data_IF_974296491230
#
_entry.id   IF_974296491230
#
_cell.length_a   1.000
_cell.length_b   1.000
_cell.length_c   1.000
_cell.angle_alpha   90.00
_cell.angle_beta   90.00
_cell.angle_gamma   90.00
#
_symmetry.space_group_name_H-M   'P 1'
#
loop_
_entity.id
_entity.type
_entity.pdbx_description
1 polymer ?
#
# COMPACT_ATOMS: atom_id res chain seq x y z
N UNK A 1 -14.01 -4.17 0.01
CA UNK A 1 -12.63 -3.79 1.42
C UNK A 1 -12.05 -5.58 1.05
N UNK A 2 -10.54 -5.94 0.86
CA UNK A 2 -10.24 -6.89 0.45
C UNK A 2 -8.63 -6.89 1.61
N UNK A 3 -8.42 -8.09 2.19
CA UNK A 3 -7.10 -8.27 2.92
C UNK A 3 -6.14 -7.69 2.06
N UNK A 4 -4.97 -6.48 2.34
CA UNK A 4 -4.05 -6.02 1.82
C UNK A 4 -2.93 -6.52 1.51
N UNK A 5 -2.43 -7.82 2.12
CA UNK A 5 -1.50 -8.20 2.37
C UNK A 5 -0.17 -7.19 2.03
N UNK A 6 1.12 -7.93 1.66
CA UNK A 6 2.01 -7.23 1.81
C UNK A 6 2.00 -5.55 1.73
N UNK A 7 0.68 -5.11 1.00
CA UNK A 7 0.43 -3.82 0.10
C UNK A 7 0.61 -3.13 1.75
N UNK A 8 0.27 -3.53 2.89
CA UNK A 8 -0.06 -2.78 4.32
C UNK A 8 1.50 -3.12 4.71
N UNK A 9 2.41 -2.92 4.14
CA UNK A 9 3.78 -2.34 4.81
C UNK A 9 4.44 -1.21 4.24
N UNK A 10 3.66 -0.70 3.45
CA UNK A 10 3.30 0.78 3.52
C UNK A 10 3.13 1.45 4.42
N UNK A 11 1.85 1.30 4.97
CA UNK A 11 1.77 1.65 6.23
C UNK A 11 2.42 1.16 7.21
N UNK A 12 2.70 0.08 7.70
CA UNK A 12 3.50 -0.03 8.71
C UNK A 12 5.05 0.41 8.12
N UNK A 13 5.91 1.10 7.46
CA UNK A 13 6.57 1.57 6.71
C UNK A 13 6.64 3.26 7.42
N UNK A 14 5.19 3.73 6.86
CA UNK A 14 4.51 5.42 7.57
C UNK A 14 5.01 5.00 8.82
N UNK A 15 4.41 4.10 9.92
CA UNK A 15 4.21 4.40 10.91
C UNK A 15 5.69 4.37 11.15
N UNK A 16 6.67 3.53 11.17
CA UNK A 16 7.78 3.31 11.27
C UNK A 16 8.42 5.25 11.42
N UNK A 17 8.28 5.37 10.19
CA UNK A 17 8.92 6.80 9.95
C UNK A 17 8.24 7.58 10.63
N UNK A 18 6.82 7.38 11.34
CA UNK A 18 6.13 8.80 12.17
C UNK A 18 6.68 8.39 13.90
N UNK A 19 7.22 7.06 14.06
CA UNK A 19 7.21 6.58 15.61
C UNK A 19 8.40 6.43 15.87
N UNK A 20 9.35 5.90 15.26
CA UNK A 20 11.01 5.48 15.17
C UNK A 20 11.76 6.79 14.33
N UNK A 21 11.48 7.40 13.70
CA UNK A 21 11.89 7.88 12.41
C UNK A 21 12.98 7.89 12.04
N UNK A 22 13.87 8.39 11.90
CA UNK A 22 15.59 8.54 11.07
C UNK A 22 16.19 6.57 11.52
N UNK A 23 15.87 6.47 12.90
CA UNK A 23 16.69 5.62 13.11
C UNK A 23 16.55 4.43 12.42
N UNK A 24 14.86 4.13 12.07
CA UNK A 24 15.02 2.87 11.09
C UNK A 24 16.14 2.24 10.18
N UNK A 25 16.35 3.50 9.46
CA UNK A 25 17.21 3.13 8.78
C UNK A 25 18.75 2.79 8.88
N UNK A 26 19.31 3.04 9.97
CA UNK A 26 20.42 2.58 10.67
C UNK A 26 20.16 0.97 11.48
N UNK A 27 19.02 0.33 11.57
CA UNK A 27 18.85 -0.65 11.88
C UNK A 27 19.03 -1.93 11.08
N UNK A 28 19.15 -3.13 11.78
CA UNK A 28 19.16 -4.63 11.17
C UNK A 28 18.52 -5.78 11.78
N UNK A 29 17.79 -6.46 10.62
CA UNK A 29 16.95 -7.64 11.24
C UNK A 29 17.42 -8.73 10.42
N UNK A 30 17.23 -9.98 11.54
CA UNK A 30 17.60 -11.12 11.42
C UNK A 30 16.63 -11.93 10.61
N UNK A 31 16.54 -12.57 9.43
CA UNK A 31 15.07 -13.17 8.65
C UNK A 31 15.93 -14.54 8.49
N UNK A 32 15.41 -15.44 9.10
CA UNK A 32 15.77 -17.17 9.43
C UNK A 32 14.02 -18.41 8.66
N UNK A 33 13.17 -16.93 8.05
CA UNK A 33 12.38 -17.36 8.06
C UNK A 33 11.34 -18.02 8.70
N UNK A 34 10.89 -18.46 9.98
CA UNK A 34 10.48 -18.17 10.73
C UNK A 34 11.02 -17.35 12.35
N UNK A 35 10.17 -16.57 12.60
CA UNK A 35 10.17 -15.89 13.88
C UNK A 35 9.24 -16.13 14.95
N UNK A 36 9.85 -16.89 15.92
CA UNK A 36 9.10 -17.38 17.05
C UNK A 36 8.81 -15.78 18.12
N UNK A 37 7.26 -15.28 18.45
CA UNK A 37 6.83 -14.13 18.73
C UNK A 37 6.56 -14.66 20.42
N UNK A 38 6.12 -15.88 20.56
CA UNK A 38 5.67 -15.95 22.38
C UNK A 38 6.30 -17.57 22.86
N UNK A 39 6.73 -17.70 21.78
CA UNK A 39 6.87 -19.27 22.22
C UNK A 39 5.51 -20.37 21.90
N UNK A 40 4.59 -20.01 21.26
CA UNK A 40 3.35 -20.67 20.55
C UNK A 40 3.62 -20.48 19.06
N UNK A 41 3.57 -22.01 18.78
CA UNK A 41 3.95 -22.41 17.01
C UNK A 41 3.18 -22.11 16.22
N UNK A 42 1.95 -21.84 16.43
CA UNK A 42 0.70 -21.32 15.90
C UNK A 42 0.34 -19.94 15.38
N UNK A 43 1.38 -19.17 16.63
CA UNK A 43 1.92 -17.66 16.53
C UNK A 43 3.04 -17.49 16.19
N UNK A 44 3.67 -17.99 15.29
CA UNK A 44 4.80 -17.74 14.60
C UNK A 44 4.77 -17.27 13.21
N UNK A 45 5.50 -16.18 13.08
CA UNK A 45 5.56 -15.78 11.62
C UNK A 45 6.25 -15.84 11.09
N UNK A 46 5.79 -16.47 9.60
CA UNK A 46 6.51 -17.39 8.56
C UNK A 46 6.87 -16.12 7.63
N UNK A 47 7.91 -16.45 6.98
CA UNK A 47 8.35 -15.61 5.60
C UNK A 47 8.32 -16.30 4.25
N UNK A 48 8.67 -15.80 3.29
CA UNK A 48 8.40 -16.56 1.91
C UNK A 48 9.63 -16.84 1.87
N UNK A 49 11.17 -16.65 2.64
CA UNK A 49 12.09 -16.85 2.10
C UNK A 49 13.42 -16.75 3.31
N UNK A 50 14.51 -17.29 3.35
CA UNK A 50 15.49 -16.85 4.10
C UNK A 50 16.38 -16.07 3.92
N UNK A 51 15.72 -14.06 4.51
CA UNK A 51 16.39 -13.44 3.93
C UNK A 51 17.69 -13.25 4.72
N UNK A 52 18.65 -13.46 5.38
CA UNK A 52 19.31 -13.70 6.08
C UNK A 52 19.36 -11.84 6.69
N UNK A 53 20.32 -11.32 7.01
CA UNK A 53 20.66 -9.63 7.53
C UNK A 53 19.92 -8.68 6.51
N UNK A 54 19.01 -7.81 7.11
CA UNK A 54 18.46 -7.08 5.93
C UNK A 54 18.50 -5.61 7.06
N UNK A 55 18.75 -4.87 6.47
CA UNK A 55 17.96 -3.47 6.53
C UNK A 55 16.35 -3.11 6.41
N UNK A 56 16.04 -1.73 6.57
CA UNK A 56 14.64 -1.26 6.33
C UNK A 56 14.43 -1.54 4.84
N UNK A 57 14.71 -0.91 4.31
CA UNK A 57 14.61 -0.90 2.82
C UNK A 57 14.71 -1.81 1.85
N UNK A 58 15.99 -2.89 2.04
CA UNK A 58 15.69 -3.80 1.91
C UNK A 58 14.36 -5.33 1.86
N UNK A 59 14.25 -4.69 3.08
CA UNK A 59 12.87 -5.34 3.94
C UNK A 59 11.82 -5.39 3.32
N UNK A 60 11.30 -3.91 2.60
CA UNK A 60 10.49 -2.98 2.08
C UNK A 60 10.59 -4.26 0.73
N UNK A 61 11.80 -4.01 -0.15
CA UNK A 61 11.96 -4.31 -1.63
C UNK A 61 11.32 -6.24 -1.42
N UNK A 62 11.71 -7.01 -0.62
CA UNK A 62 12.03 -8.42 -0.73
C UNK A 62 10.73 -8.63 0.52
N UNK A 63 9.76 -7.50 0.65
CA UNK A 63 8.79 -7.94 1.22
C UNK A 63 8.65 -8.66 2.87
N UNK A 64 9.91 -8.79 3.51
CA UNK A 64 9.83 -9.46 4.51
C UNK A 64 9.21 -9.07 5.92
N UNK A 65 8.36 -10.59 6.03
CA UNK A 65 7.44 -11.20 6.65
C UNK A 65 7.80 -10.54 8.40
N UNK A 66 9.04 -11.16 8.58
CA UNK A 66 9.49 -11.30 9.88
C UNK A 66 10.28 -10.03 10.25
N UNK A 67 10.89 -8.98 9.36
CA UNK A 67 11.04 -6.99 9.75
C UNK A 67 9.97 -6.70 9.87
N UNK A 68 9.40 -6.73 8.99
CA UNK A 68 7.64 -5.98 9.36
C UNK A 68 6.74 -6.26 10.47
N UNK A 69 6.58 -7.38 10.78
CA UNK A 69 6.55 -7.85 12.16
C UNK A 69 7.19 -6.99 13.41
N UNK A 70 8.25 -7.97 13.39
CA UNK A 70 9.34 -6.85 14.49
C UNK A 70 9.22 -5.33 14.55
N UNK A 71 9.28 -4.85 13.25
CA UNK A 71 8.56 -3.13 13.07
C UNK A 71 7.38 -2.88 14.23
N UNK A 72 6.29 -4.02 13.61
CA UNK A 72 5.03 -2.92 14.31
C UNK A 72 4.58 -3.63 15.75
N UNK A 73 4.94 -4.50 15.92
CA UNK A 73 5.72 -5.02 17.33
C UNK A 73 6.12 -4.25 18.05
N UNK A 74 6.88 -3.39 17.71
CA UNK A 74 7.90 -2.30 18.16
C UNK A 74 7.04 -1.12 18.24
N UNK A 75 6.29 -0.78 17.19
CA UNK A 75 5.52 0.21 16.99
C UNK A 75 4.54 0.47 18.16
N UNK A 76 4.12 -0.86 18.00
CA UNK A 76 2.97 -0.97 19.22
C UNK A 76 1.66 -0.59 18.61
N UNK A 77 0.26 -1.69 19.05
CA UNK A 77 -0.72 -1.53 18.34
C UNK A 77 -1.58 -0.51 18.61
N UNK A 78 -1.41 0.43 19.17
CA UNK A 78 -2.06 1.48 19.51
C UNK A 78 -1.45 3.01 18.61
N UNK A 79 -0.33 3.09 18.43
CA UNK A 79 0.63 3.77 17.01
C UNK A 79 0.11 3.53 15.88
N UNK A 80 0.53 1.68 15.77
CA UNK A 80 -0.47 1.57 14.73
C UNK A 80 -1.46 1.94 13.89
N UNK A 81 -2.88 2.00 15.03
CA UNK A 81 -4.27 1.88 14.71
C UNK A 81 -4.49 3.57 14.35
N UNK A 82 -3.41 4.73 15.30
CA UNK A 82 -3.86 5.62 14.79
C UNK A 82 -3.01 6.20 13.67
N UNK A 83 -1.59 5.24 13.08
CA UNK A 83 -1.58 5.91 11.70
C UNK A 83 -2.26 5.68 10.68
N UNK A 84 -3.28 4.26 11.00
CA UNK A 84 -4.19 3.59 10.08
C UNK A 84 -5.60 4.76 9.63
N UNK A 85 -5.65 5.26 11.30
CA UNK A 85 -6.79 5.90 11.11
C UNK A 85 -6.66 7.42 10.38
N UNK A 86 -5.20 8.09 10.91
CA UNK A 86 -5.09 8.95 10.19
C UNK A 86 -5.27 9.59 8.51
N UNK A 87 -4.69 7.96 8.32
CA UNK A 87 -4.65 8.04 6.77
C UNK A 87 -5.96 7.55 5.79
N UNK A 88 -6.85 7.46 6.80
CA UNK A 88 -8.38 7.33 6.21
C UNK A 88 -8.25 6.42 5.61
N UNK A 89 -7.79 5.03 6.19
CA UNK A 89 -7.61 3.78 5.73
C UNK A 89 -9.35 3.07 6.18
N UNK A 90 -9.73 3.19 7.13
CA UNK A 90 -11.24 2.89 7.76
C UNK A 90 -11.98 3.44 7.17
N UNK A 91 -11.86 4.86 6.90
CA UNK A 91 -13.18 5.48 5.96
C UNK A 91 -13.84 5.41 5.15
N UNK A 92 -14.86 5.66 4.81
CA UNK A 92 -15.54 5.55 2.91
C UNK A 92 -14.59 7.05 2.47
N UNK A 93 -14.27 6.65 1.06
CA UNK A 93 -14.03 7.92 0.06
C UNK A 93 -15.08 8.45 -0.69
N UNK A 94 -15.30 9.56 -0.47
CA UNK A 94 -16.29 10.17 -1.79
C UNK A 94 -15.40 9.91 -3.11
N UNK A 95 -16.04 9.70 -3.89
CA UNK A 95 -15.81 8.97 -5.29
C UNK A 95 -16.49 9.91 -6.25
N UNK A 96 -17.73 10.60 -6.15
CA UNK A 96 -18.62 11.66 -6.61
C UNK A 96 -19.39 12.03 -6.08
N UNK A 97 -20.08 13.16 -5.61
CA UNK A 97 -21.01 13.57 -4.77
C UNK A 97 -21.46 12.87 -3.77
N UNK A 98 -22.58 11.92 -4.15
CA UNK A 98 -23.06 10.82 -2.97
C UNK A 98 -22.73 9.37 -2.98
N UNK A 99 -21.61 9.43 -4.06
CA UNK A 99 -20.96 7.76 -4.39
C UNK A 99 -20.04 7.57 -3.30
N UNK A 100 -20.16 7.32 -2.52
CA UNK A 100 -18.81 6.61 -1.20
C UNK A 100 -18.41 5.36 -1.95
N UNK A 101 -17.41 5.09 -1.64
CA UNK A 101 -16.49 3.65 -1.28
C UNK A 101 -16.69 2.97 -0.16
N UNK A 102 -16.56 1.41 -0.48
CA UNK A 102 -16.96 0.71 1.28
C UNK A 102 -15.90 1.44 2.10
N UNK A 103 -15.77 1.12 3.57
CA UNK A 103 -14.63 1.61 4.50
C UNK A 103 -14.00 0.61 4.14
N UNK A 104 -12.56 -0.08 4.67
CA UNK A 104 -11.97 -0.34 5.29
C UNK A 104 -12.48 -0.66 7.10
N UNK A 105 -11.31 -2.14 7.54
CA UNK A 105 -11.31 -2.53 8.85
C UNK A 105 -10.21 -2.65 9.57
N UNK A 106 -10.18 -2.13 10.50
CA UNK A 106 -8.97 -2.63 11.04
C UNK A 106 -8.96 -2.83 12.94
N UNK A 107 -8.84 -3.71 13.73
CA UNK A 107 -9.18 -4.43 14.59
C UNK A 107 -7.65 -3.93 15.72
N UNK A 108 -7.01 -4.05 15.33
CA UNK A 108 -6.24 -3.94 16.31
C UNK A 108 -6.12 -2.83 17.29
N UNK A 109 -5.49 -2.62 18.99
CA UNK A 109 -6.02 -2.03 19.99
C UNK A 109 -4.84 -2.25 21.16
N UNK A 110 -4.79 -1.62 21.69
CA UNK A 110 -3.88 -1.22 22.90
C UNK A 110 -3.86 -2.15 23.77
N UNK A 111 -3.21 -3.09 23.84
CA UNK A 111 -3.20 -4.50 24.49
C UNK A 111 -3.51 -5.20 23.83
N UNK A 112 -3.29 -5.46 22.95
CA UNK A 112 -3.73 -7.00 22.17
C UNK A 112 -1.87 -7.20 21.77
N UNK A 113 -2.01 -9.37 21.96
CA UNK A 113 -0.51 -9.73 21.59
C UNK A 113 -0.16 -9.30 20.44
N UNK A 114 1.73 -9.31 20.98
CA UNK A 114 2.75 -9.44 19.76
C UNK A 114 2.46 -10.00 18.74
N UNK A 115 1.97 -11.38 18.66
CA UNK A 115 1.66 -12.07 17.73
C UNK A 115 0.56 -11.10 16.61
N UNK A 116 -0.63 -11.18 17.31
CA UNK A 116 -1.76 -10.35 16.43
C UNK A 116 -1.22 -8.86 15.76
N UNK A 117 -0.20 -8.38 16.69
CA UNK A 117 0.23 -6.97 16.60
C UNK A 117 1.08 -7.00 14.49
N UNK A 118 1.90 -7.95 15.30
CA UNK A 118 3.12 -8.58 14.11
C UNK A 118 2.40 -9.48 12.59
N UNK A 119 1.18 -10.08 12.52
CA UNK A 119 0.43 -10.55 11.59
C UNK A 119 -0.59 -9.46 10.80
N UNK A 120 -1.09 -8.40 11.78
CA UNK A 120 -1.76 -7.07 11.60
C UNK A 120 -0.33 -6.06 11.01
N UNK A 121 0.67 -5.94 11.08
CA UNK A 121 1.64 -5.43 10.53
C UNK A 121 2.34 -5.55 9.29
N UNK A 122 2.09 -7.25 9.05
CA UNK A 122 2.11 -7.51 7.59
C UNK A 122 0.78 -7.48 6.72
N UNK A 123 -0.19 -7.14 7.20
CA UNK A 123 -1.28 -6.62 6.46
C UNK A 123 -2.32 -8.17 6.43
N UNK A 124 -1.57 -9.01 7.13
CA UNK A 124 -2.96 -10.37 7.45
C UNK A 124 -3.83 -10.18 8.81
N UNK A 125 -4.55 -11.22 8.99
CA UNK A 125 -5.53 -11.42 10.25
C UNK A 125 -6.88 -10.50 9.47
N UNK A 126 -7.94 -9.82 10.47
CA UNK A 126 -8.53 -9.26 9.64
C UNK A 126 -8.75 -7.84 9.49
N UNK A 127 -7.61 -7.70 9.15
CA UNK A 127 -7.91 -6.14 8.12
C UNK A 127 -8.32 -6.07 6.95
N UNK A 128 -8.74 -5.11 6.92
CA UNK A 128 -9.36 -4.74 5.37
C UNK A 128 -9.46 -3.74 4.55
N UNK A 129 -8.55 -3.31 3.91
CA UNK A 129 -8.52 -1.72 3.07
C UNK A 129 -9.06 -2.04 2.00
N UNK A 130 -10.48 -0.52 1.43
CA UNK A 130 -10.60 -0.82 0.23
C UNK A 130 -9.29 -0.03 -1.14
N UNK A 131 -9.77 -0.42 -1.83
CA UNK A 131 -8.97 0.01 -3.38
C UNK A 131 -9.00 1.55 -3.00
N UNK A 132 -9.81 1.89 -3.13
CA UNK A 132 -10.38 3.56 -3.41
C UNK A 132 -9.66 4.55 -2.23
N UNK A 133 -9.17 3.71 -1.17
CA UNK A 133 -8.74 4.22 0.09
C UNK A 133 -7.01 4.14 -0.19
N UNK A 134 -7.24 3.33 -0.53
CA UNK A 134 -5.20 2.42 -0.97
C UNK A 134 -4.82 3.67 -2.05
N UNK A 135 -5.51 3.65 -3.61
CA UNK A 135 -5.31 4.70 -4.32
C UNK A 135 -5.03 6.38 -3.88
N UNK A 136 -5.89 6.32 -2.73
CA UNK A 136 -5.84 8.26 -2.22
C UNK A 136 -4.43 8.32 -1.88
N UNK A 137 -4.04 6.99 -0.54
CA UNK A 137 -2.71 7.02 -0.01
C UNK A 137 -1.58 6.79 -1.37
N UNK A 138 -1.83 6.41 -2.29
CA UNK A 138 -0.86 6.43 -3.73
C UNK A 138 -0.46 7.65 -3.87
N UNK A 139 -1.71 8.35 -4.02
CA UNK A 139 -2.17 9.74 -4.52
C UNK A 139 -1.42 10.90 -3.49
N UNK A 140 -1.68 10.39 -2.45
CA UNK A 140 -0.90 11.57 -1.53
C UNK A 140 0.78 11.02 -0.99
N UNK A 141 1.33 9.92 -1.11
CA UNK A 141 2.32 9.87 -1.36
C UNK A 141 3.35 10.46 -2.83
N UNK A 142 2.59 10.28 -3.72
CA UNK A 142 2.87 11.07 -4.71
C UNK A 142 3.14 12.50 -4.82
N UNK A 143 2.20 12.67 -4.32
CA UNK A 143 2.33 14.78 -4.15
C UNK A 143 2.22 15.39 -2.68
N UNK A 144 3.47 14.65 -2.16
CA UNK A 144 4.05 15.30 -1.19
C UNK A 144 3.09 15.36 0.17
N UNK A 145 2.62 14.08 0.08
CA UNK A 145 1.98 14.06 1.37
C UNK A 145 0.07 14.89 1.34
N UNK A 146 -0.08 14.94 0.03
CA UNK A 146 -1.49 15.55 -0.08
C UNK A 146 -2.53 14.77 -0.54
N UNK A 147 -3.74 14.12 -0.50
CA UNK A 147 -4.33 13.25 -0.98
C UNK A 147 -5.22 13.86 -1.61
N UNK A 148 -5.84 14.25 -3.46
CA UNK A 148 -6.45 14.51 -3.72
C UNK A 148 -7.91 14.09 -3.47
N UNK A 149 -9.07 14.91 -3.43
CA UNK A 149 -10.50 14.76 -3.86
C UNK A 149 -10.80 13.43 -5.47
N UNK A 150 -11.46 12.74 -5.11
CA UNK A 150 -11.85 11.59 -6.24
C UNK A 150 -12.99 12.54 -7.34
N UNK A 151 -12.64 12.95 -8.53
CA UNK A 151 -13.80 13.54 -9.27
C UNK A 151 -13.88 12.82 -10.76
N UNK A 152 -14.82 11.55 -10.49
CA UNK A 152 -15.17 11.03 -12.11
C UNK A 152 -15.90 11.69 -12.86
N UNK A 153 -16.97 12.70 -12.19
CA UNK A 153 -17.47 13.52 -13.05
C UNK A 153 -17.29 14.57 -13.70
N UNK A 154 -16.79 14.71 -15.24
CA UNK A 154 -15.98 15.71 -15.70
C UNK A 154 -17.33 17.07 -15.66
N UNK A 155 -18.35 16.74 -15.99
CA UNK A 155 -19.34 18.09 -16.35
C UNK A 155 -20.81 17.58 -16.34
N UNK A 156 -21.47 18.31 -16.36
CA UNK A 156 -23.38 17.91 -16.54
C UNK A 156 -23.72 19.31 -18.15
N UNK A 157 -24.07 18.60 -19.04
CA UNK A 157 -24.75 19.06 -20.32
C UNK A 157 -26.26 19.08 -19.93
N UNK A 158 -27.08 20.22 -20.54
CA UNK A 158 -28.47 20.45 -20.62
C UNK A 158 -28.59 19.18 -22.69
N UNK A 159 -29.67 19.21 -22.80
CA UNK A 159 -30.11 18.76 -23.90
C UNK A 159 -29.75 18.97 -24.86
N UNK A 160 -29.38 20.62 -24.87
CA UNK A 160 -29.18 21.28 -25.85
C UNK A 160 -27.70 21.30 -25.89
N UNK A 161 -26.78 20.24 -25.36
CA UNK A 161 -24.91 20.24 -25.35
C UNK A 161 -24.41 21.20 -24.61
N UNK A 162 -24.81 22.62 -23.73
CA UNK A 162 -24.83 23.39 -23.16
C UNK A 162 -23.98 22.97 -21.65
N UNK A 163 -22.93 23.34 -21.10
CA UNK A 163 -22.39 22.97 -20.04
C UNK A 163 -23.50 24.01 -18.89
N UNK A 164 -23.75 23.00 -17.96
CA UNK A 164 -24.41 23.33 -16.67
C UNK A 164 -23.19 23.61 -15.59
N UNK A 165 -23.44 24.85 -15.04
CA UNK A 165 -22.50 24.58 -13.99
C UNK A 165 -22.17 23.89 -13.09
N UNK A 166 -20.96 23.45 -13.01
CA UNK A 166 -20.30 22.13 -11.73
C UNK A 166 -19.41 22.13 -11.47
N UNK A 167 -18.83 22.26 -10.37
CA UNK A 167 -17.69 22.46 -9.17
C UNK A 167 -17.31 21.42 -8.49
N UNK A 168 -15.88 21.11 -9.75
CA UNK A 168 -15.11 20.31 -8.67
C UNK A 168 -15.15 20.21 -7.65
N UNK A 169 -14.68 19.43 -6.25
CA UNK A 169 -14.05 18.97 -5.45
C UNK A 169 -12.64 19.39 -5.84
N UNK A 170 -11.83 20.23 -5.06
CA UNK A 170 -10.54 20.47 -5.04
C UNK A 170 -9.95 20.60 -3.70
N UNK A 171 -10.64 20.11 -2.48
CA UNK A 171 -9.91 20.39 -1.29
C UNK A 171 -8.81 19.06 -1.33
N UNK A 172 -7.09 19.58 -1.17
CA UNK A 172 -6.50 18.48 -0.76
C UNK A 172 -6.47 18.67 0.79
N UNK A 173 -5.98 16.97 0.99
CA UNK A 173 -6.09 16.73 2.37
C UNK A 173 -4.72 16.11 2.96
N UNK A 174 -3.80 17.01 3.50
CA UNK A 174 -2.73 16.29 3.67
C UNK A 174 -2.61 15.38 4.59
N UNK A 175 -2.48 13.81 4.57
CA UNK A 175 -2.21 12.64 4.90
C UNK A 175 -0.92 12.50 5.60
N UNK A 176 0.34 12.49 4.95
CA UNK A 176 1.66 12.62 5.75
C UNK A 176 2.59 14.03 5.57
N UNK A 177 3.66 13.84 6.02
CA UNK A 177 4.36 15.15 5.67
C UNK A 177 5.34 15.12 4.23
N UNK A 178 5.90 15.80 3.88
CA UNK A 178 6.21 16.06 2.82
C UNK A 178 7.80 15.20 2.67
N UNK A 179 8.38 14.99 4.30
CA UNK A 179 9.29 14.35 3.97
C UNK A 179 9.02 13.24 4.44
N UNK A 180 8.00 12.10 5.24
CA UNK A 180 7.51 10.71 4.91
C UNK A 180 6.99 10.59 3.42
N UNK A 181 6.35 11.31 2.54
CA UNK A 181 5.92 11.04 1.18
C UNK A 181 7.62 11.00 0.31
N UNK A 182 8.41 11.55 0.71
CA UNK A 182 9.68 11.49 -0.13
C UNK A 182 10.33 10.45 0.22
N UNK A 183 10.52 10.11 1.66
CA UNK A 183 11.09 8.48 2.08
C UNK A 183 10.03 7.55 1.64
N UNK A 184 9.06 7.36 1.72
CA UNK A 184 7.66 6.30 0.65
C UNK A 184 8.17 6.12 -0.16
N UNK A 185 8.46 7.21 -1.00
CA UNK A 185 8.78 7.53 -2.46
C UNK A 185 10.14 6.73 -3.42
N UNK A 186 10.77 6.95 -2.65
CA UNK A 186 12.25 6.54 -2.28
C UNK A 186 12.14 4.94 -2.52
N UNK A 187 11.74 4.40 -1.40
CA UNK A 187 11.38 2.94 -0.82
C UNK A 187 10.59 2.54 -1.78
N UNK A 188 9.75 2.61 -2.14
CA UNK A 188 8.90 2.24 -3.47
C UNK A 188 9.71 2.24 -5.07
N UNK A 189 10.25 3.37 -5.05
CA UNK A 189 11.14 3.16 -6.13
C UNK A 189 12.35 2.16 -6.07
N UNK A 190 12.74 1.95 -5.35
CA UNK A 190 13.72 1.00 -4.72
C UNK A 190 13.71 -0.60 -4.93
N UNK A 191 11.82 -0.52 -4.30
CA UNK A 191 11.68 -1.99 -4.48
C UNK A 191 11.24 -2.21 -5.86
N UNK A 192 10.92 -1.29 -6.98
CA UNK A 192 11.27 -1.41 -8.54
C UNK A 192 12.47 -1.49 -9.02
N UNK A 193 13.23 -0.93 -8.64
CA UNK A 193 14.64 -1.32 -9.06
C UNK A 193 15.61 -2.01 -8.62
N UNK A 194 15.00 -2.82 -7.33
CA UNK A 194 16.08 -4.36 -6.99
C UNK A 194 15.36 -5.09 -7.15
N UNK A 195 14.02 -5.34 -6.81
CA UNK A 195 13.11 -7.02 -6.67
C UNK A 195 11.93 -6.68 -8.10
N UNK A 196 11.22 -6.05 -8.73
CA UNK A 196 10.34 -5.83 -9.61
C UNK A 196 11.14 -5.57 -11.21
N UNK A 197 12.24 -4.99 -11.25
CA UNK A 197 13.18 -5.11 -12.59
C UNK A 197 12.55 -4.01 -13.08
N UNK A 198 13.60 -2.77 -13.44
CA UNK A 198 13.26 -1.78 -13.70
C UNK A 198 13.47 -1.81 -15.11
N UNK A 199 13.66 -2.76 -16.23
CA UNK A 199 13.74 -2.89 -17.31
C UNK A 199 12.39 -3.18 -17.81
N UNK A 200 11.77 -4.42 -16.82
CA UNK A 200 10.31 -5.02 -17.07
C UNK A 200 9.04 -3.69 -17.17
N UNK A 201 9.22 -2.55 -16.42
CA UNK A 201 8.85 -1.29 -16.48
C UNK A 201 9.04 -0.02 -16.91
N UNK A 202 10.19 -0.39 -17.98
CA UNK A 202 10.77 0.65 -18.92
C UNK A 202 9.79 1.86 -19.50
N UNK A 203 10.53 2.99 -19.25
CA UNK A 203 9.44 4.28 -19.45
C UNK A 203 8.54 4.54 -18.39
N UNK A 204 8.16 3.81 -17.49
CA UNK A 204 6.93 4.40 -16.18
C UNK A 204 7.74 4.94 -14.90
N UNK A 205 9.14 5.39 -15.20
CA UNK A 205 9.62 4.96 -13.52
C UNK A 205 8.94 5.19 -12.40
N UNK A 206 8.41 3.84 -11.64
CA UNK A 206 7.37 3.16 -11.76
C UNK A 206 7.98 2.74 -9.75
N UNK A 207 7.14 3.85 -9.09
CA UNK A 207 7.10 3.53 -7.84
C UNK A 207 6.19 2.30 -6.99
N UNK A 208 6.52 1.45 -6.58
CA UNK A 208 5.01 0.54 -6.52
C UNK A 208 5.76 -0.60 -5.57
N UNK A 209 4.30 -1.20 -4.57
CA UNK A 209 4.43 -2.56 -3.62
C UNK A 209 3.79 -3.34 -4.39
N UNK A 210 4.06 -5.04 -4.46
CA UNK A 210 3.36 -5.55 -4.62
C UNK A 210 2.63 -6.32 -2.96
N UNK A 211 1.55 -7.20 -3.01
CA UNK A 211 0.87 -8.20 -2.23
C UNK A 211 0.06 -8.81 -2.41
N UNK A 212 0.28 -9.85 -1.94
CA UNK A 212 -0.49 -11.31 -1.94
C UNK A 212 -1.04 -11.54 -0.69
N UNK A 213 -2.63 -11.73 -0.67
CA UNK A 213 -3.49 -11.81 0.89
C UNK A 213 -3.82 -13.28 0.33
N UNK A 214 -3.36 -14.26 1.03
CA UNK A 214 -3.87 -15.20 1.48
C UNK A 214 -5.29 -15.66 2.33
N UNK A 215 -6.13 -16.58 1.35
CA UNK A 215 -7.47 -16.22 1.91
C UNK A 215 -7.72 -17.64 2.73
N UNK A 216 -6.98 -18.81 1.64
CA UNK A 216 -7.16 -20.28 2.60
C UNK A 216 -5.36 -20.81 1.89
N UNK A 217 -5.58 -22.26 2.05
CA UNK A 217 -3.85 -22.45 1.72
C UNK A 217 -3.95 -22.53 0.18
N UNK A 218 -4.92 -22.08 -0.60
CA UNK A 218 -4.49 -22.48 -2.06
C UNK A 218 -4.74 -21.34 -2.77
N UNK A 219 -3.33 -20.92 -3.65
CA UNK A 219 -2.72 -19.95 -3.96
C UNK A 219 -3.36 -19.41 -5.14
N UNK A 220 -3.95 -20.37 -5.60
CA UNK A 220 -5.25 -19.59 -6.94
C UNK A 220 -6.35 -18.68 -5.95
N UNK A 221 -6.57 -18.70 -4.90
CA UNK A 221 -7.62 -18.01 -4.30
C UNK A 221 -7.53 -16.85 -3.75
N UNK A 222 -5.81 -16.32 -3.70
CA UNK A 222 -5.19 -15.66 -3.17
C UNK A 222 -6.05 -14.15 -4.02
N UNK A 223 -5.74 -13.26 -3.15
CA UNK A 223 -6.18 -11.70 -3.73
C UNK A 223 -4.68 -11.11 -4.27
N UNK A 224 -4.42 -10.86 -5.51
CA UNK A 224 -2.91 -9.60 -5.48
C UNK A 224 -3.75 -8.63 -5.74
N UNK A 225 -2.22 -8.23 -5.19
CA UNK A 225 -2.34 -6.51 -5.43
C UNK A 225 -0.99 -5.87 -6.24
N UNK A 226 -1.02 -4.69 -6.67
CA UNK A 226 -0.39 -4.25 -7.09
C UNK A 226 -0.46 -2.30 -7.09
N UNK A 227 0.14 -1.77 -6.27
CA UNK A 227 -0.10 -0.95 -5.58
C UNK A 227 0.97 0.31 -6.02
N UNK A 228 0.65 1.90 -6.30
CA UNK A 228 1.83 2.78 -6.56
C UNK A 228 1.49 3.54 -7.56
N UNK A 229 2.26 4.51 -7.64
CA UNK A 229 2.58 5.21 -9.04
C UNK A 229 3.76 5.42 -9.61
N UNK A 230 4.01 6.40 -11.08
CA UNK A 230 4.62 7.02 -12.01
C UNK A 230 4.70 8.21 -11.01
N UNK A 231 6.72 8.39 -11.26
CA UNK A 231 7.35 9.75 -10.63
C UNK A 231 7.63 10.26 -11.89
N UNK A 232 6.50 10.63 -12.24
CA UNK A 232 7.22 10.89 -14.17
C UNK A 232 5.78 12.46 -14.04
N UNK A 233 6.53 13.90 -14.11
CA UNK A 233 5.45 14.65 -14.03
C UNK A 233 4.53 15.35 -15.60
N UNK A 234 5.06 14.28 -16.69
CA UNK A 234 4.60 14.33 -18.08
C UNK A 234 3.21 13.53 -17.42
N UNK A 235 3.30 12.02 -16.90
CA UNK A 235 2.36 11.33 -16.81
C UNK A 235 2.05 10.69 -14.92
N UNK A 236 1.72 12.04 -14.34
CA UNK A 236 1.63 11.51 -12.75
C UNK A 236 0.16 10.67 -12.42
N UNK A 237 0.63 9.67 -12.73
CA UNK A 237 -0.85 8.65 -12.53
C UNK A 237 -0.16 7.77 -11.48
N UNK A 238 -1.87 7.70 -10.49
CA UNK A 238 -1.51 6.88 -9.43
C UNK A 238 -2.54 5.34 -9.45
N UNK A 239 -2.22 4.20 -9.32
CA UNK A 239 -2.92 3.00 -9.76
C UNK A 239 -2.53 2.01 -8.35
N UNK A 240 -3.93 1.10 -8.46
CA UNK A 240 -3.95 0.32 -7.59
C UNK A 240 -5.11 -0.89 -8.21
N UNK A 241 -4.44 -1.78 -8.28
CA UNK A 241 -4.76 -3.20 -9.11
C UNK A 241 -5.17 -4.17 -8.29
N UNK A 242 -6.39 -4.84 -8.03
CA UNK A 242 -6.73 -5.69 -7.27
C UNK A 242 -6.88 -6.99 -8.12
N UNK A 243 -6.51 -8.04 -8.24
CA UNK A 243 -7.35 -9.70 -9.10
C UNK A 243 -7.75 -10.16 -7.81
N UNK A 244 -8.59 -10.62 -7.56
CA UNK A 244 -9.32 -11.52 -6.55
C UNK A 244 -8.87 -12.95 -7.74
N UNK A 245 -8.47 -14.01 -7.00
CA UNK A 245 -8.34 -15.70 -7.30
C UNK A 245 -6.88 -14.97 -8.57
N UNK A 246 -5.58 -14.53 -7.64
CA UNK A 246 -4.79 -13.72 -8.87
C UNK A 246 -3.21 -14.43 -8.57
N UNK A 247 -3.24 -15.76 -7.57
CA UNK A 247 -1.87 -16.08 -7.36
C UNK A 247 -1.10 -15.28 -6.64
N UNK A 248 -0.16 -14.27 -7.29
CA UNK A 248 0.71 -13.20 -6.52
C UNK A 248 0.76 -11.95 -7.13
N UNK A 249 0.49 -11.02 -6.80
CA UNK A 249 0.79 -9.39 -7.03
C UNK A 249 1.95 -9.23 -8.02
N UNK A 250 3.35 -9.87 -8.24
CA UNK A 250 3.92 -9.71 -8.68
C UNK A 250 3.69 -10.68 -10.03
N UNK A 251 2.86 -11.30 -10.20
CA UNK A 251 2.37 -12.24 -11.18
C UNK A 251 1.57 -11.74 -12.11
N UNK A 252 0.61 -11.42 -11.30
CA UNK A 252 -0.77 -11.02 -12.13
C UNK A 252 -0.99 -10.02 -11.83
N UNK A 253 -1.48 -9.04 -11.20
CA UNK A 253 -1.93 -7.07 -10.89
C UNK A 253 -0.62 -6.42 -11.51
N UNK A 254 0.66 -7.09 -10.98
CA UNK A 254 1.88 -6.12 -11.65
C UNK A 254 2.28 -6.33 -13.60
N UNK A 255 1.92 -7.29 -13.97
CA UNK A 255 1.86 -7.15 -15.73
C UNK A 255 0.68 -6.64 -16.29
N UNK A 256 -0.71 -6.35 -14.82
CA UNK A 256 -1.98 -5.94 -15.46
C UNK A 256 -1.43 -4.23 -15.40
N UNK A 257 -0.76 -3.93 -14.26
CA UNK A 257 -0.78 -2.69 -14.15
C UNK A 257 0.17 -2.10 -14.99
N UNK A 258 1.13 -2.72 -15.43
CA UNK A 258 2.08 -2.14 -16.39
C UNK A 258 1.21 -1.99 -17.90
N UNK A 259 0.90 -3.37 -18.35
CA UNK A 259 -0.11 -3.06 -19.92
C UNK A 259 -1.20 -1.67 -19.89
N UNK A 260 -1.60 -1.08 -18.48
CA UNK A 260 -2.61 -0.37 -18.41
C UNK A 260 -1.29 1.05 -18.47
N UNK A 261 -0.46 0.92 -17.60
CA UNK A 261 0.24 2.54 -17.61
C UNK A 261 1.13 2.86 -19.23
N UNK A 262 1.39 1.53 -19.80
CA UNK A 262 2.10 1.48 -20.75
C UNK A 262 0.89 1.89 -22.19
N UNK A 263 -0.45 1.50 -21.81
CA UNK A 263 -0.91 2.43 -23.44
C UNK A 263 -1.51 3.82 -23.08
N UNK A 264 -1.50 4.26 -21.45
CA UNK A 264 -1.89 5.42 -21.05
C UNK A 264 -0.43 6.43 -21.63
N UNK A 265 0.61 6.11 -21.32
CA UNK A 265 2.33 6.58 -22.16
C UNK A 265 1.90 6.53 -23.52
N UNK A 266 1.43 5.39 -24.19
CA UNK A 266 1.83 5.42 -25.46
C UNK A 266 0.53 6.07 -26.22
N UNK A 267 -0.46 6.62 -25.54
CA UNK A 267 -1.73 7.07 -26.15
C UNK A 267 -2.44 6.07 -27.09
N UNK A 268 -2.19 5.08 -26.88
CA UNK A 268 -3.15 3.67 -27.06
C UNK A 268 -4.18 3.18 -26.43
N UNK A 269 -5.04 3.85 -25.88
CA UNK A 269 -6.42 3.77 -25.06
C UNK A 269 -7.79 4.16 -25.44
#
# INVERSE_FOLDING_TARGET
>A
SYTPGSTFKIVTSISALQNIGSDVYSRKWQCDKVYDVDGIEEDNIICNARHGKVDFETALAKSCNITFSQIAIEIGPEKLANTVESLGLTSSVTVSGQINSAKGKFYLKAGDPDATTGWTGIGQGQTLVCPAAMLRLMCAIANDGKAVPFNVVDRFENQAGKTIKFTRDTKETQLLSSDIASQMKDLMRNNVKTQYGDNKYKGLNLCAKSGTAQIDNVDAHNTAWFVGFMDDDENPYAFVVVAEKGNSGSQTAGPMAKKVLQAIVNGTY
#
